data_IF_119421344528
#
_entry.id   IF_119421344528
#
_cell.length_a   1.000
_cell.length_b   1.000
_cell.length_c   1.000
_cell.angle_alpha   90.00
_cell.angle_beta   90.00
_cell.angle_gamma   90.00
#
_symmetry.space_group_name_H-M   'P 1'
#
loop_
_entity.id
_entity.type
_entity.pdbx_description
1 polymer ?
#
# COMPACT_ATOMS: atom_id res chain seq x y z
N UNK A 1 -1.61 -6.53 4.93
CA UNK A 1 -2.75 -6.25 3.50
C UNK A 1 -3.33 -7.30 3.24
N UNK A 2 -5.32 -6.65 2.92
CA UNK A 2 -5.87 -7.60 2.61
C UNK A 2 -6.74 -7.39 1.66
N UNK A 3 -7.10 -7.94 0.54
CA UNK A 3 -8.19 -7.61 -0.30
C UNK A 3 -8.97 -8.41 -0.59
N UNK A 4 -10.45 -8.33 -1.64
CA UNK A 4 -10.76 -9.61 -2.37
C UNK A 4 -10.36 -9.29 -4.09
N UNK A 5 -9.58 -10.85 -4.75
CA UNK A 5 -9.25 -10.78 -6.11
C UNK A 5 -10.37 -11.77 -6.47
N UNK A 6 -10.23 -11.53 -7.55
CA UNK A 6 -10.98 -12.25 -8.97
C UNK A 6 -9.38 -12.54 -10.01
N UNK A 7 -9.55 -13.71 -10.63
CA UNK A 7 -8.60 -13.66 -11.79
C UNK A 7 -9.04 -14.44 -12.73
N UNK A 8 -9.06 -14.50 -13.95
CA UNK A 8 -9.43 -14.64 -15.12
C UNK A 8 -8.08 -15.16 -15.72
N UNK A 9 -7.59 -16.73 -16.08
CA UNK A 9 -6.88 -16.63 -16.96
C UNK A 9 -7.02 -16.45 -18.52
N UNK A 10 -5.85 -16.85 -19.17
CA UNK A 10 -6.41 -16.77 -21.07
C UNK A 10 -6.26 -17.85 -21.43
N UNK A 11 -4.67 -18.77 -20.64
CA UNK A 11 -4.18 -19.67 -21.30
C UNK A 11 -3.68 -20.79 -20.10
N UNK A 12 -3.79 -22.17 -20.83
CA UNK A 12 -3.54 -22.80 -19.40
C UNK A 12 -2.21 -23.93 -19.79
N UNK A 13 -1.13 -23.03 -20.49
CA UNK A 13 -0.21 -23.57 -21.00
C UNK A 13 0.94 -22.65 -20.73
N UNK A 14 0.68 -21.41 -20.17
CA UNK A 14 1.71 -20.35 -19.45
C UNK A 14 1.63 -19.89 -18.03
N UNK A 15 2.12 -19.73 -17.29
CA UNK A 15 2.10 -19.36 -16.23
C UNK A 15 1.67 -17.62 -16.08
N UNK A 16 0.33 -17.54 -15.81
CA UNK A 16 -0.40 -16.49 -14.91
C UNK A 16 -0.50 -16.56 -13.63
N UNK A 17 -0.46 -15.44 -13.13
CA UNK A 17 -0.65 -14.88 -11.86
C UNK A 17 -1.31 -13.71 -11.63
N UNK A 18 -1.89 -13.35 -10.41
CA UNK A 18 -3.16 -11.96 -9.53
C UNK A 18 -2.83 -12.66 -8.38
N UNK A 19 -2.48 -11.24 -8.11
CA UNK A 19 -1.76 -11.02 -6.89
C UNK A 19 -1.95 -9.44 -5.90
N UNK A 20 -1.68 -9.55 -4.72
CA UNK A 20 -1.87 -8.13 -3.81
C UNK A 20 -0.34 -8.05 -3.39
N UNK A 21 0.21 -7.04 -3.96
CA UNK A 21 1.78 -6.59 -4.05
C UNK A 21 2.04 -5.95 -2.74
N UNK A 22 3.08 -5.96 -1.96
CA UNK A 22 3.43 -4.93 -1.05
C UNK A 22 5.00 -5.12 -1.21
N UNK A 23 5.78 -3.67 -0.37
CA UNK A 23 7.14 -3.93 -0.09
C UNK A 23 7.55 -3.71 -1.86
N UNK A 24 6.97 -2.80 -2.58
CA UNK A 24 7.72 -2.54 -3.83
C UNK A 24 8.09 -1.68 -4.15
N UNK A 25 9.48 -2.15 -4.31
CA UNK A 25 10.92 -0.95 -4.64
C UNK A 25 11.06 -1.26 -6.49
N UNK A 26 10.52 0.22 -7.00
CA UNK A 26 10.85 0.41 -8.66
C UNK A 26 11.87 0.41 -8.81
N UNK A 27 12.31 0.39 -9.97
CA UNK A 27 13.89 0.44 -10.35
C UNK A 27 13.64 2.11 -11.10
N UNK A 28 14.60 2.65 -11.20
CA UNK A 28 14.33 4.27 -10.90
C UNK A 28 14.25 5.19 -12.14
N UNK A 29 14.90 4.24 -13.17
CA UNK A 29 14.87 4.41 -14.56
C UNK A 29 14.37 3.46 -15.57
N UNK A 30 14.00 2.21 -15.63
CA UNK A 30 12.75 1.62 -15.92
C UNK A 30 11.71 1.10 -16.39
N UNK A 31 10.82 1.68 -14.71
CA UNK A 31 9.38 1.38 -14.40
C UNK A 31 9.33 -0.10 -13.94
N UNK A 32 9.84 -0.60 -14.15
CA UNK A 32 10.08 -2.50 -13.65
C UNK A 32 10.02 -2.35 -12.10
N UNK A 33 9.49 -2.93 -11.38
CA UNK A 33 9.79 -4.04 -10.08
C UNK A 33 11.50 -4.57 -10.04
N UNK A 34 11.72 -4.22 -9.02
CA UNK A 34 13.27 -5.14 -8.78
C UNK A 34 13.06 -5.67 -7.36
N UNK A 35 12.12 -5.22 -6.09
CA UNK A 35 11.88 -5.93 -5.01
C UNK A 35 10.78 -5.97 -4.61
N UNK A 36 9.64 -6.82 -4.41
CA UNK A 36 8.37 -6.69 -4.06
C UNK A 36 8.46 -7.96 -2.92
N UNK A 37 6.97 -8.33 -2.61
CA UNK A 37 6.31 -8.92 -1.67
C UNK A 37 5.13 -9.28 -2.06
N UNK A 38 4.83 -10.57 -3.11
CA UNK A 38 3.92 -11.32 -3.73
C UNK A 38 3.03 -12.58 -3.11
N UNK A 39 1.51 -12.09 -3.01
CA UNK A 39 0.91 -13.18 -2.26
C UNK A 39 -0.13 -13.33 -3.06
N UNK A 40 -0.37 -14.02 -3.93
CA UNK A 40 -1.37 -14.51 -4.99
C UNK A 40 -1.80 -15.23 -4.89
N UNK A 41 -2.02 -15.99 -6.23
CA UNK A 41 -2.69 -17.35 -7.02
C UNK A 41 -2.49 -17.69 -8.41
N UNK A 42 -1.84 -18.70 -8.70
CA UNK A 42 -1.62 -18.81 -10.55
C UNK A 42 -2.51 -19.34 -11.23
N UNK A 43 -2.21 -19.55 -12.12
CA UNK A 43 -3.32 -20.66 -13.48
C UNK A 43 -3.19 -21.53 -13.38
N UNK A 44 -2.47 -22.51 -12.36
CA UNK A 44 -1.99 -24.13 -11.79
C UNK A 44 -2.96 -24.19 -10.62
N UNK A 45 -4.09 -22.84 -10.27
CA UNK A 45 -5.00 -23.02 -8.80
C UNK A 45 -3.98 -23.36 -7.59
N UNK A 46 -2.51 -22.90 -7.65
CA UNK A 46 -2.60 -22.79 -6.33
C UNK A 46 -2.13 -21.39 -5.75
N UNK A 47 -2.06 -21.39 -4.44
CA UNK A 47 -1.72 -19.86 -3.53
C UNK A 47 -0.36 -20.03 -3.72
N UNK A 48 0.20 -18.89 -3.99
CA UNK A 48 1.85 -18.44 -3.65
C UNK A 48 1.90 -16.82 -2.81
N UNK A 49 3.52 -17.48 -2.47
CA UNK A 49 4.55 -16.27 -1.82
C UNK A 49 5.24 -16.19 -2.70
N UNK A 50 5.93 -14.85 -3.34
CA UNK A 50 6.96 -15.00 -3.82
C UNK A 50 7.58 -13.21 -2.94
N UNK A 51 8.86 -13.71 -2.37
CA UNK A 51 9.65 -12.70 -1.73
C UNK A 51 10.52 -12.36 -2.67
N UNK A 52 10.53 -11.22 -3.68
CA UNK A 52 12.17 -11.16 -4.02
C UNK A 52 12.34 -9.97 -3.52
N UNK A 53 13.68 -9.76 -2.58
CA UNK A 53 14.74 -8.82 -2.43
C UNK A 53 15.95 -8.21 -3.48
N UNK A 54 16.14 -9.25 -3.72
CA UNK A 54 17.29 -8.39 -5.08
C UNK A 54 17.02 -8.13 -6.39
N UNK A 55 18.04 -7.53 -6.68
CA UNK A 55 17.81 -6.98 -8.36
C UNK A 55 18.06 -8.65 -9.25
N UNK A 56 18.73 -9.36 -9.11
CA UNK A 56 19.22 -10.96 -9.92
C UNK A 56 17.85 -11.68 -9.38
N UNK A 57 17.41 -11.97 -10.41
CA UNK A 57 16.38 -13.29 -10.59
C UNK A 57 16.57 -14.65 -9.67
N UNK A 58 17.70 -14.63 -8.99
CA UNK A 58 18.28 -15.47 -8.17
C UNK A 58 18.06 -15.25 -6.42
N UNK A 59 17.62 -14.00 -6.37
CA UNK A 59 17.64 -13.69 -5.18
C UNK A 59 15.46 -13.21 -4.62
N UNK A 60 15.15 -14.66 -4.28
CA UNK A 60 14.11 -14.70 -3.99
C UNK A 60 13.65 -15.91 -2.97
N UNK A 61 12.84 -15.39 -1.68
CA UNK A 61 12.23 -16.62 -1.16
C UNK A 61 10.83 -17.41 -1.82
N UNK A 62 10.42 -18.27 -2.20
CA UNK A 62 8.89 -18.48 -2.60
C UNK A 62 8.55 -19.90 -1.69
N UNK A 63 7.37 -20.16 -1.54
CA UNK A 63 6.32 -21.05 -1.23
C UNK A 63 5.28 -21.27 -2.07
N UNK A 64 4.31 -22.43 -2.01
CA UNK A 64 3.02 -22.41 -2.56
C UNK A 64 2.25 -23.20 -0.95
N UNK A 65 1.44 -22.95 -0.22
CA UNK A 65 0.72 -22.68 0.53
C UNK A 65 -0.76 -23.23 0.42
N UNK A 66 -1.64 -22.95 -0.45
CA UNK A 66 -2.87 -23.56 -0.98
C UNK A 66 -3.09 -24.45 -1.90
N UNK A 67 -3.53 -25.48 -1.63
CA UNK A 67 -3.62 -26.23 -3.28
C UNK A 67 -5.12 -26.45 -3.72
N UNK A 68 -5.58 -26.18 -4.90
CA UNK A 68 -6.39 -25.80 -5.59
C UNK A 68 -7.36 -24.72 -5.01
N UNK A 69 -7.11 -24.02 -5.57
CA UNK A 69 -7.70 -22.44 -5.52
C UNK A 69 -8.97 -22.41 -6.69
N UNK A 70 -10.21 -22.24 -6.27
CA UNK A 70 -11.28 -21.84 -6.99
C UNK A 70 -11.96 -20.81 -8.05
N UNK A 71 -10.66 -20.75 -9.14
CA UNK A 71 -10.77 -19.51 -9.68
C UNK A 71 -11.74 -19.11 -10.68
N UNK A 72 -13.00 -19.57 -10.25
CA UNK A 72 -14.14 -19.29 -10.83
C UNK A 72 -14.82 -18.57 -9.69
N UNK A 73 -14.06 -17.85 -8.81
CA UNK A 73 -14.78 -17.51 -7.26
C UNK A 73 -14.11 -16.02 -7.00
N UNK A 74 -14.46 -14.90 -6.43
CA UNK A 74 -13.39 -14.23 -5.79
C UNK A 74 -13.25 -14.74 -4.27
N UNK A 75 -11.84 -14.68 -4.05
CA UNK A 75 -11.25 -15.31 -2.96
C UNK A 75 -10.64 -14.11 -2.20
N UNK A 76 -11.07 -13.94 -0.80
CA UNK A 76 -10.47 -13.17 0.55
C UNK A 76 -9.24 -13.55 0.47
N UNK A 77 -8.08 -12.53 0.28
CA UNK A 77 -6.18 -12.71 1.04
C UNK A 77 -6.66 -11.42 2.05
N UNK A 78 -5.55 -11.78 3.31
CA UNK A 78 -5.45 -11.36 4.13
C UNK A 78 -3.78 -11.90 4.45
N UNK A 79 -2.67 -11.20 4.16
CA UNK A 79 -1.41 -11.29 5.39
C UNK A 79 -0.55 -10.27 5.57
N UNK A 80 -0.31 -10.45 7.30
CA UNK A 80 0.66 -10.06 7.99
C UNK A 80 2.35 -10.16 7.36
N UNK A 81 2.94 -8.99 7.42
CA UNK A 81 4.18 -8.91 7.11
C UNK A 81 4.62 -8.23 8.27
N UNK A 82 5.14 -8.95 9.28
CA UNK A 82 6.00 -8.09 10.51
C UNK A 82 7.08 -8.62 10.83
N UNK A 83 7.91 -7.57 10.88
CA UNK A 83 9.44 -7.47 10.72
C UNK A 83 9.83 -9.10 9.12
N UNK A 84 10.73 -9.76 9.63
CA UNK A 84 11.00 -10.97 8.92
C UNK A 84 9.92 -12.04 8.50
N UNK A 85 8.82 -12.08 8.85
CA UNK A 85 7.66 -13.15 9.65
C UNK A 85 6.58 -12.54 8.34
N UNK A 86 6.14 -13.59 7.40
CA UNK A 86 4.53 -13.90 6.89
C UNK A 86 3.76 -14.54 7.60
N UNK A 87 2.15 -13.82 7.29
CA UNK A 87 1.45 -14.85 8.19
C UNK A 87 0.43 -14.98 6.60
N UNK A 88 -0.49 -15.78 6.21
CA UNK A 88 -1.19 -15.26 5.19
C UNK A 88 -2.69 -16.28 5.44
N UNK A 89 -3.53 -15.31 5.22
CA UNK A 89 -5.16 -15.96 5.50
C UNK A 89 -5.87 -15.91 4.13
N UNK A 90 -6.80 -17.28 3.30
CA UNK A 90 -7.29 -16.90 2.41
C UNK A 90 -8.75 -17.73 3.03
N UNK A 91 -9.69 -16.62 2.63
CA UNK A 91 -11.19 -17.05 2.94
C UNK A 91 -11.51 -17.22 4.31
N UNK A 92 -10.63 -16.28 5.18
CA UNK A 92 -10.82 -16.60 6.77
C UNK A 92 -9.82 -17.60 7.05
N UNK A 93 -9.68 -19.20 6.57
CA UNK A 93 -8.79 -19.90 7.05
C UNK A 93 -7.25 -19.74 7.46
N UNK A 94 -6.67 -19.61 7.89
CA UNK A 94 -5.00 -19.89 7.88
C UNK A 94 -4.10 -20.72 6.79
N UNK A 95 -3.64 -20.10 6.32
CA UNK A 95 -3.01 -20.83 5.16
C UNK A 95 -1.23 -21.24 5.03
N UNK A 96 -0.92 -19.86 5.34
CA UNK A 96 0.98 -20.08 5.67
C UNK A 96 1.00 -19.67 6.89
N UNK A 97 2.04 -19.99 7.74
CA UNK A 97 2.34 -19.28 8.94
C UNK A 97 3.79 -19.46 8.95
N UNK A 98 4.41 -18.56 9.52
CA UNK A 98 5.85 -18.42 9.81
C UNK A 98 6.93 -18.19 8.57
N UNK A 99 6.74 -18.01 7.48
CA UNK A 99 7.06 -18.00 6.19
C UNK A 99 8.05 -17.20 6.04
N UNK A 100 9.63 -16.63 6.09
CA UNK A 100 10.70 -15.87 6.66
C UNK A 100 10.55 -14.94 4.98
N UNK A 101 10.39 -13.39 5.25
CA UNK A 101 10.95 -12.65 4.37
C UNK A 101 11.75 -11.41 4.42
N UNK A 102 12.43 -10.59 3.56
CA UNK A 102 13.29 -9.20 4.24
C UNK A 102 12.28 -8.28 4.88
N UNK A 103 12.66 -7.80 5.73
CA UNK A 103 12.42 -6.54 6.08
C UNK A 103 12.90 -5.39 5.14
N UNK A 104 11.54 -4.96 4.35
CA UNK A 104 12.10 -3.63 3.57
C UNK A 104 10.69 -2.75 3.80
N UNK A 105 10.81 -1.75 2.84
CA UNK A 105 9.72 -0.38 2.77
C UNK A 105 9.65 -0.17 1.54
N UNK A 106 8.57 0.20 0.83
CA UNK A 106 7.91 0.05 -0.68
C UNK A 106 6.68 0.24 -0.60
N UNK A 107 5.60 0.38 -2.16
CA UNK A 107 4.80 0.99 -2.37
C UNK A 107 3.88 -0.38 -1.98
N UNK A 108 2.35 -0.28 -2.07
CA UNK A 108 1.54 -1.63 -2.34
C UNK A 108 0.76 -1.77 -3.48
N UNK A 109 0.30 -2.41 -4.53
CA UNK A 109 -0.34 -2.16 -5.29
C UNK A 109 -1.01 -4.17 -5.69
N UNK A 110 -1.63 -4.27 -6.89
CA UNK A 110 -2.35 -5.79 -7.74
C UNK A 110 -1.20 -5.71 -8.54
N UNK A 111 -0.91 -7.17 -8.76
CA UNK A 111 0.01 -8.10 -9.63
C UNK A 111 -0.90 -8.44 -10.44
N UNK A 112 -0.23 -8.70 -11.82
CA UNK A 112 -0.97 -9.57 -12.77
C UNK A 112 0.29 -9.91 -13.68
N UNK A 113 0.82 -10.96 -13.44
CA UNK A 113 1.77 -11.77 -15.01
C UNK A 113 0.90 -12.53 -15.69
N UNK A 114 1.00 -12.44 -16.88
CA UNK A 114 -0.34 -13.08 -17.66
C UNK A 114 0.74 -13.31 -19.46
N UNK A 115 0.13 -13.66 -20.06
CA UNK A 115 0.71 -14.14 -21.62
C UNK A 115 -0.40 -13.60 -22.54
N UNK A 116 -1.36 -13.91 -22.57
CA UNK A 116 -2.41 -14.09 -23.39
C UNK A 116 -3.13 -12.45 -22.93
N UNK A 117 -4.34 -11.86 -24.39
CA UNK A 117 -4.97 -10.75 -23.71
C UNK A 117 -6.51 -10.63 -22.86
N UNK A 118 -6.62 -12.40 -22.80
CA UNK A 118 -7.89 -12.28 -21.89
C UNK A 118 -7.80 -12.26 -20.55
N UNK A 119 -6.49 -12.13 -19.69
CA UNK A 119 -6.53 -12.40 -18.56
C UNK A 119 -6.12 -11.19 -18.01
N UNK A 120 -7.14 -11.41 -16.59
CA UNK A 120 -7.42 -10.16 -15.42
C UNK A 120 -7.04 -10.66 -13.85
N UNK A 121 -6.31 -9.95 -13.60
CA UNK A 121 -6.76 -9.64 -12.09
C UNK A 121 -7.74 -8.50 -11.72
N UNK A 122 -8.64 -8.45 -11.08
CA UNK A 122 -9.41 -7.48 -10.18
C UNK A 122 -9.15 -7.97 -9.02
N UNK A 123 -8.97 -6.58 -8.07
CA UNK A 123 -8.83 -6.38 -6.52
C UNK A 123 -9.81 -5.56 -6.82
N UNK A 124 -10.57 -5.95 -5.05
CA UNK A 124 -11.71 -5.25 -4.50
C UNK A 124 -11.54 -5.13 -2.93
N UNK A 125 -12.11 -4.13 -2.23
CA UNK A 125 -12.05 -4.12 -0.87
C UNK A 125 -10.32 -3.85 -0.32
N UNK A 126 -9.56 -3.12 -1.04
CA UNK A 126 -8.24 -3.68 -0.64
C UNK A 126 -7.63 -2.67 0.31
N UNK A 127 -7.29 -2.93 1.70
CA UNK A 127 -6.87 -2.18 2.38
C UNK A 127 -5.21 -2.92 2.49
N UNK A 128 -4.26 -1.53 2.92
CA UNK A 128 -3.28 -1.92 3.44
C UNK A 128 -2.82 -0.88 4.56
N UNK A 129 -2.31 -1.62 5.78
CA UNK A 129 -2.24 -1.50 7.00
C UNK A 129 -0.77 -1.55 7.06
N UNK A 130 -0.04 -0.16 7.51
CA UNK A 130 0.60 0.10 8.27
C UNK A 130 0.83 -0.63 9.95
N UNK A 131 1.93 -1.63 10.21
CA UNK A 131 1.30 -1.68 11.64
C UNK A 131 2.37 -1.28 12.25
N UNK A 132 2.78 -0.57 13.39
CA UNK A 132 3.57 0.57 13.95
C UNK A 132 4.35 -0.52 14.78
N UNK A 133 5.84 -0.35 13.88
CA UNK A 133 6.69 -1.56 14.88
C UNK A 133 6.92 -0.56 16.15
N UNK A 134 6.52 -1.32 17.04
CA UNK A 134 6.00 -1.55 18.51
C UNK A 134 6.96 -2.19 19.29
N UNK A 135 8.47 -0.96 19.31
CA UNK A 135 9.38 -2.18 20.30
C UNK A 135 8.76 -1.72 21.86
N UNK A 136 9.13 -3.19 22.78
CA UNK A 136 8.73 -3.41 23.79
C UNK A 136 8.96 -2.63 25.04
N UNK A 137 8.16 -2.17 25.46
CA UNK A 137 8.54 -1.00 26.53
C UNK A 137 8.58 0.15 26.25
N UNK A 138 9.25 0.76 24.74
CA UNK A 138 8.88 1.68 24.62
C UNK A 138 7.83 2.37 24.36
N UNK A 139 7.51 3.50 24.99
CA UNK A 139 6.01 4.40 25.16
C UNK A 139 6.75 5.61 24.92
N UNK A 140 6.40 6.49 23.14
CA UNK A 140 6.18 7.77 23.29
C UNK A 140 4.90 8.47 23.57
N UNK A 141 5.19 9.51 24.45
CA UNK A 141 3.90 10.30 24.58
C UNK A 141 4.36 11.97 24.02
N UNK A 142 3.54 12.08 23.53
CA UNK A 142 3.45 13.81 22.59
C UNK A 142 1.92 14.80 23.02
N UNK A 143 1.73 15.77 23.19
CA UNK A 143 0.49 16.24 23.32
C UNK A 143 0.21 17.74 22.21
N UNK A 144 -1.00 18.10 21.69
CA UNK A 144 -1.14 18.76 20.63
C UNK A 144 -1.21 20.12 21.71
N UNK A 145 -1.04 20.48 22.74
CA UNK A 145 -0.64 21.71 23.24
C UNK A 145 -0.06 21.46 24.74
N UNK A 146 -0.26 22.56 25.65
CA UNK A 146 0.39 22.57 26.90
C UNK A 146 -0.62 21.83 27.88
N UNK A 147 -0.33 20.34 28.94
CA UNK A 147 -0.68 19.58 29.48
C UNK A 147 0.09 19.73 31.14
N UNK A 148 -0.67 19.58 31.78
CA UNK A 148 -0.47 19.30 33.54
C UNK A 148 0.22 18.29 33.50
N UNK A 149 1.29 18.14 34.31
CA UNK A 149 1.55 17.21 35.03
C UNK A 149 1.89 17.29 36.20
N UNK A 150 1.95 15.98 36.68
CA UNK A 150 1.59 15.73 38.00
C UNK A 150 2.62 14.99 38.75
N UNK A 151 2.67 14.94 40.37
CA UNK A 151 3.27 14.29 41.30
C UNK A 151 3.10 13.16 41.78
N UNK A 152 2.34 12.40 41.32
CA UNK A 152 1.77 11.23 41.36
C UNK A 152 -0.04 10.86 39.79
N UNK A 153 -0.34 9.73 40.20
CA UNK A 153 -1.14 8.80 38.83
C UNK A 153 -2.54 9.93 39.40
N UNK A 154 -3.01 10.70 39.21
CA UNK A 154 -4.55 11.49 39.66
C UNK A 154 -4.73 13.07 39.76
N UNK A 155 -5.63 13.14 39.16
CA UNK A 155 -6.53 14.43 39.71
C UNK A 155 -5.93 15.62 40.93
N UNK A 156 -5.82 14.83 41.81
CA UNK A 156 -5.44 14.56 43.31
C UNK A 156 -4.20 14.81 43.78
N UNK A 157 -3.29 14.49 43.10
CA UNK A 157 -2.01 14.93 42.99
C UNK A 157 -1.57 16.29 42.77
N UNK A 158 0.12 16.92 43.69
CA UNK A 158 0.50 18.02 43.35
C UNK A 158 0.95 18.38 41.63
N UNK A 159 0.66 19.77 41.03
CA UNK A 159 1.19 20.12 39.91
C UNK A 159 2.15 20.28 39.98
N UNK A 160 3.03 19.29 38.96
CA UNK A 160 4.56 19.09 39.02
C UNK A 160 5.14 19.70 37.82
N UNK A 161 4.10 21.03 36.87
CA UNK A 161 4.78 21.76 35.85
C UNK A 161 3.91 21.12 34.48
N UNK A 162 4.47 21.87 33.82
CA UNK A 162 3.73 21.27 32.17
C UNK A 162 4.56 20.36 31.28
N UNK A 163 3.93 19.61 30.46
CA UNK A 163 4.01 19.35 29.27
C UNK A 163 3.92 20.14 27.77
N UNK A 164 5.08 20.65 27.18
CA UNK A 164 4.47 21.72 25.99
C UNK A 164 4.22 20.53 24.62
N UNK A 165 3.07 21.53 24.23
CA UNK A 165 2.73 20.81 22.74
C UNK A 165 4.33 20.50 21.78
N UNK A 166 3.87 19.51 21.13
CA UNK A 166 5.18 18.60 20.77
C UNK A 166 5.95 18.32 20.97
N UNK A 167 6.14 18.55 22.21
CA UNK A 167 7.39 17.55 22.77
C UNK A 167 7.02 16.27 23.35
N UNK A 168 8.03 14.98 22.56
CA UNK A 168 8.45 13.96 22.74
C UNK A 168 8.93 13.64 23.78
N UNK A 169 8.32 12.94 25.12
CA UNK A 169 8.98 12.63 25.94
C UNK A 169 8.58 10.82 26.19
N UNK A 170 9.47 10.21 26.74
CA UNK A 170 9.37 8.48 26.85
C UNK A 170 8.53 8.28 28.51
N UNK A 171 7.23 7.33 28.07
CA UNK A 171 6.72 6.95 29.76
C UNK A 171 7.44 5.57 29.96
N UNK A 172 7.96 5.32 31.31
CA UNK A 172 8.75 4.41 31.78
C UNK A 172 7.66 3.49 33.15
N UNK A 173 6.62 4.24 32.96
CA UNK A 173 5.61 3.21 34.09
C UNK A 173 3.75 3.75 33.11
N UNK A 174 2.76 2.98 33.81
CA UNK A 174 1.34 3.18 33.96
C UNK A 174 0.88 3.16 35.02
N UNK A 175 -0.57 3.72 35.35
CA UNK A 175 -1.68 3.87 36.57
C UNK A 175 -2.26 3.91 35.97
N UNK A 176 -3.47 2.64 36.39
CA UNK A 176 -5.02 3.57 36.35
C UNK A 176 -5.54 4.07 38.05
N UNK A 177 -6.14 5.29 38.04
CA UNK A 177 -6.64 6.24 39.08
C UNK A 177 -7.92 6.06 39.52
N UNK A 178 -8.47 6.48 40.81
CA UNK A 178 -9.85 6.22 41.48
C UNK A 178 -10.83 6.84 40.31
N UNK A 179 -10.23 8.26 39.23
CA UNK A 179 -10.89 8.47 37.73
C UNK A 179 -11.37 7.74 36.70
N UNK A 180 -10.38 6.52 37.04
CA UNK A 180 -10.89 5.59 35.63
C UNK A 180 -10.39 5.73 34.42
N UNK A 181 -9.05 6.83 34.69
CA UNK A 181 -8.25 7.24 34.13
C UNK A 181 -6.78 6.56 33.88
N UNK A 182 -6.01 6.19 32.48
CA UNK A 182 -4.53 5.75 32.27
C UNK A 182 -3.80 6.94 32.65
N UNK A 183 -2.83 7.20 33.41
CA UNK A 183 -1.54 8.20 33.55
C UNK A 183 -0.33 7.31 33.23
N UNK A 184 0.49 8.13 32.48
CA UNK A 184 1.96 7.59 32.22
C UNK A 184 2.65 8.20 33.05
N UNK A 185 3.58 7.40 33.98
CA UNK A 185 4.83 8.44 34.23
C UNK A 185 6.03 7.98 33.03
N UNK A 186 5.92 9.77 33.12
CA UNK A 186 7.50 10.32 32.06
C UNK A 186 8.86 10.08 32.91
N UNK A 187 9.77 10.09 32.22
CA UNK A 187 11.23 9.81 32.67
C UNK A 187 11.77 10.34 34.14
N UNK A 188 11.41 11.99 33.73
CA UNK A 188 11.38 12.45 34.63
C UNK A 188 10.75 12.47 36.42
N UNK A 189 9.57 11.24 36.12
CA UNK A 189 9.02 11.08 37.19
C UNK A 189 7.51 11.04 37.53
N UNK A 190 7.37 12.52 36.43
CA UNK A 190 6.15 13.11 37.00
C UNK A 190 5.28 12.48 35.93
N UNK A 191 3.77 12.65 36.19
CA UNK A 191 2.76 11.94 35.10
C UNK A 191 1.69 12.78 34.64
N UNK A 192 1.15 12.46 33.29
CA UNK A 192 0.22 12.69 32.74
C UNK A 192 -0.80 11.85 32.26
N UNK A 193 -2.34 12.49 32.02
CA UNK A 193 -3.33 11.38 31.80
C UNK A 193 -3.72 11.22 30.52
N UNK A 194 -4.25 10.01 29.89
CA UNK A 194 -4.13 9.43 28.75
C UNK A 194 -4.93 10.19 28.06
N UNK A 195 -6.09 10.79 28.33
CA UNK A 195 -7.03 11.90 27.21
C UNK A 195 -6.61 13.06 27.19
N UNK A 196 -5.32 13.55 27.49
CA UNK A 196 -4.91 14.74 26.89
C UNK A 196 -3.21 15.10 26.45
N UNK A 197 -3.20 13.03 25.96
CA UNK A 197 -1.90 13.20 25.33
C UNK A 197 -2.10 12.31 24.13
N UNK A 198 -0.94 11.77 23.36
CA UNK A 198 -0.89 11.47 22.54
C UNK A 198 -0.04 9.74 22.65
N UNK A 199 -0.41 9.29 23.06
CA UNK A 199 0.49 7.67 23.07
C UNK A 199 0.82 6.70 22.27
N UNK A 200 2.09 6.57 21.87
CA UNK A 200 2.68 6.05 20.76
C UNK A 200 3.78 5.03 20.81
N UNK A 201 3.73 3.32 20.75
CA UNK A 201 4.51 2.44 20.91
C UNK A 201 3.86 1.45 21.98
N UNK A 202 4.56 0.57 22.61
CA UNK A 202 4.41 -0.36 23.85
C UNK A 202 3.58 0.50 25.16
N UNK A 203 2.50 1.23 25.50
CA UNK A 203 2.70 1.89 26.38
C UNK A 203 1.26 0.89 27.50
N UNK A 204 0.47 -0.03 26.93
CA UNK A 204 0.07 -0.95 27.62
C UNK A 204 1.06 -2.22 27.80
N UNK A 205 1.97 -2.44 27.72
CA UNK A 205 3.14 -3.03 27.87
C UNK A 205 4.03 -2.52 29.04
N UNK A 206 4.10 -1.48 29.12
CA UNK A 206 4.65 -0.26 30.73
C UNK A 206 4.38 -1.42 31.78
N UNK A 207 5.28 -1.42 32.68
CA UNK A 207 5.11 -1.56 34.55
C UNK A 207 4.30 -0.98 34.92
N UNK A 208 3.48 -1.32 35.84
CA UNK A 208 2.57 -0.54 37.38
C UNK A 208 3.29 0.08 38.40
N UNK A 209 2.98 0.65 38.96
CA UNK A 209 3.65 1.16 39.80
C UNK A 209 4.60 1.02 41.15
N UNK A 210 5.97 0.45 41.14
CA UNK A 210 6.46 -0.59 42.36
C UNK A 210 6.33 -1.78 41.69
N UNK A 211 5.37 -1.95 40.76
CA UNK A 211 6.57 -2.96 39.75
C UNK A 211 7.99 -3.17 39.49
N UNK A 212 8.94 -3.47 39.80
CA UNK A 212 10.29 -3.39 39.27
C UNK A 212 10.40 -4.27 37.91
N UNK A 213 10.96 -3.22 36.71
CA UNK A 213 10.96 -3.99 35.41
C UNK A 213 12.09 -5.30 35.19
N UNK A 214 12.69 -5.53 36.57
CA UNK A 214 13.38 -6.98 36.88
C UNK A 214 12.87 -8.08 36.57
N UNK A 215 11.35 -8.28 36.63
CA UNK A 215 10.79 -9.31 37.49
C UNK A 215 10.16 -9.99 36.37
N UNK A 216 9.69 -9.73 35.38
CA UNK A 216 8.89 -10.18 34.30
C UNK A 216 9.49 -10.98 33.41
N UNK A 217 9.22 -12.72 33.34
CA UNK A 217 9.28 -13.82 32.31
C UNK A 217 8.15 -13.95 31.57
N UNK A 218 8.31 -13.63 29.78
CA UNK A 218 7.31 -14.31 28.79
C UNK A 218 6.27 -14.90 29.66
N UNK A 219 4.97 -13.96 28.85
CA UNK A 219 3.52 -13.86 30.30
C UNK A 219 2.71 -15.26 28.76
N UNK A 220 2.06 -16.10 29.91
CA UNK A 220 0.82 -16.88 29.17
C UNK A 220 -0.58 -16.35 29.66
N UNK A 221 -1.53 -16.28 28.39
CA UNK A 221 -2.91 -15.79 28.66
C UNK A 221 -3.25 -16.88 29.79
N UNK A 222 -3.80 -15.74 30.55
CA UNK A 222 -5.15 -16.31 31.52
C UNK A 222 -6.46 -15.39 31.40
N UNK A 223 -7.52 -15.83 31.91
CA UNK A 223 -9.17 -15.28 32.10
C UNK A 223 -9.07 -14.09 32.60
N UNK A 224 -10.53 -13.34 32.28
CA UNK A 224 -10.93 -11.92 33.09
C UNK A 224 -11.96 -12.37 33.23
N UNK A 225 -12.63 -12.29 34.87
CA UNK A 225 -13.87 -12.13 35.99
C UNK A 225 -14.34 -11.04 35.61
N UNK A 226 -15.61 -10.22 35.55
CA UNK A 226 -16.37 -8.93 35.45
C UNK A 226 -16.69 -8.75 36.34
N UNK A 227 -17.42 -7.10 36.31
CA UNK A 227 -18.11 -6.95 36.82
C UNK A 227 -18.26 -5.61 38.48
N UNK A 228 -18.04 -4.41 38.20
CA UNK A 228 -18.91 -3.05 39.27
C UNK A 228 -19.61 -1.88 38.40
N UNK A 229 -20.61 -2.23 38.58
CA UNK A 229 -21.96 -1.11 38.71
C UNK A 229 -21.69 0.41 38.62
N UNK A 230 -22.17 1.50 37.79
CA UNK A 230 -21.91 3.10 37.81
C UNK A 230 -22.89 3.50 38.73
N UNK A 231 -22.57 4.83 38.74
CA UNK A 231 -23.36 5.78 39.96
C UNK A 231 -23.30 7.09 39.28
N UNK A 232 -24.11 7.94 39.12
CA UNK A 232 -24.86 9.21 38.37
C UNK A 232 -25.44 10.22 39.38
N UNK A 233 -25.94 11.71 39.50
CA UNK A 233 -25.77 12.53 38.20
C UNK A 233 -25.26 13.49 39.25
N UNK A 234 -25.07 14.58 38.30
CA UNK A 234 -24.95 16.06 38.47
C UNK A 234 -25.15 17.22 37.28
N UNK A 235 -26.08 18.19 37.46
CA UNK A 235 -26.67 18.80 36.56
C UNK A 235 -26.91 20.19 37.33
N UNK A 236 -26.11 21.29 36.04
CA UNK A 236 -27.06 22.67 35.84
C UNK A 236 -26.20 23.43 35.13
N UNK A 237 -26.51 24.76 33.84
CA UNK A 237 -25.94 25.77 33.16
C UNK A 237 -26.67 26.96 33.94
N UNK A 238 -26.41 28.12 32.48
CA UNK A 238 -25.15 28.81 32.30
C UNK A 238 -25.44 30.19 32.87
N UNK A 239 -24.78 31.55 32.96
CA UNK A 239 -24.80 32.49 32.29
C UNK A 239 -24.12 33.31 30.97
N UNK A 240 -24.89 34.09 30.27
CA UNK A 240 -24.64 34.86 29.09
C UNK A 240 -24.01 36.35 29.20
N UNK A 241 -23.23 36.82 28.44
CA UNK A 241 -22.55 37.55 28.35
C UNK A 241 -22.78 38.43 26.74
N UNK A 242 -22.60 39.74 26.33
CA UNK A 242 -23.07 41.03 25.15
C UNK A 242 -21.28 40.92 24.82
N UNK A 243 -21.98 40.66 23.01
CA UNK A 243 -21.15 42.37 22.38
C UNK A 243 -20.34 42.49 21.76
N UNK A 244 -19.63 41.33 20.82
CA UNK A 244 -18.71 41.84 19.60
C UNK A 244 -18.92 42.58 18.74
N UNK A 245 -18.04 43.07 17.68
CA UNK A 245 -18.56 44.28 17.00
C UNK A 245 -18.24 43.29 15.16
N UNK A 246 -18.87 44.34 14.37
CA UNK A 246 -19.50 44.23 12.81
C UNK A 246 -17.39 43.83 12.12
N UNK A 247 -16.92 44.53 12.85
CA UNK A 247 -14.88 44.61 12.81
C UNK A 247 -14.90 43.05 12.79
N UNK A 248 -14.51 42.92 14.40
CA UNK A 248 -14.66 41.04 14.65
C UNK A 248 -15.11 40.44 14.09
N UNK A 249 -16.24 40.39 13.71
CA UNK A 249 -17.48 39.39 12.61
C UNK A 249 -16.96 38.90 11.45
N UNK A 250 -15.90 39.88 10.40
CA UNK A 250 -14.96 39.10 9.53
C UNK A 250 -13.59 38.80 9.81
N UNK A 251 -13.21 38.80 10.68
CA UNK A 251 -11.98 38.02 11.70
C UNK A 251 -12.07 36.84 11.87
N UNK A 252 -13.72 36.91 12.90
CA UNK A 252 -14.82 35.40 13.31
C UNK A 252 -14.91 34.47 12.18
N UNK A 253 -14.76 34.88 10.72
CA UNK A 253 -14.95 33.96 9.57
C UNK A 253 -13.98 33.20 8.86
N UNK A 254 -12.74 33.27 9.76
CA UNK A 254 -11.94 32.35 9.67
C UNK A 254 -12.40 31.61 10.33
N UNK A 255 -12.53 29.83 9.79
CA UNK A 255 -13.71 28.61 9.80
C UNK A 255 -13.62 28.06 11.15
N UNK A 256 -13.02 28.69 12.03
CA UNK A 256 -12.99 27.78 13.49
C UNK A 256 -14.12 27.45 14.43
N UNK A 257 -15.09 28.38 13.57
CA UNK A 257 -16.72 28.14 14.34
C UNK A 257 -17.68 28.00 13.86
N UNK A 258 -17.27 27.85 12.80
CA UNK A 258 -18.39 27.02 11.54
C UNK A 258 -19.50 26.07 12.02
N UNK A 259 -20.37 26.33 12.88
CA UNK A 259 -21.02 25.12 12.79
C UNK A 259 -21.55 24.34 11.86
N UNK A 260 -20.71 23.31 10.77
CA UNK A 260 -21.29 23.12 9.57
C UNK A 260 -20.69 21.41 9.67
N UNK A 261 -21.60 20.46 9.75
CA UNK A 261 -21.06 18.86 9.45
C UNK A 261 -21.45 18.24 8.67
N UNK A 262 -21.08 17.00 8.04
CA UNK A 262 -21.53 16.11 7.23
C UNK A 262 -21.44 14.94 7.90
N UNK A 263 -22.82 13.86 7.42
CA UNK A 263 -23.21 12.36 7.97
C UNK A 263 -23.81 11.68 6.62
N UNK A 264 -22.85 10.25 6.77
CA UNK A 264 -24.02 9.71 6.16
C UNK A 264 -24.83 8.41 7.16
N UNK A 265 -25.73 8.03 6.52
CA UNK A 265 -27.14 7.19 6.97
C UNK A 265 -26.53 5.60 6.73
N UNK A 266 -25.87 5.81 5.90
CA UNK A 266 -25.42 4.01 5.32
C UNK A 266 -23.53 4.09 5.26
N UNK A 267 -23.20 2.65 6.60
CA UNK A 267 -22.13 2.08 6.19
C UNK A 267 -21.45 1.99 4.35
N UNK A 268 -20.07 2.44 3.96
CA UNK A 268 -18.99 2.16 3.09
C UNK A 268 -19.84 2.92 1.57
N UNK A 269 -20.98 3.77 2.32
CA UNK A 269 -21.66 4.96 0.81
C UNK A 269 -20.77 5.74 0.19
N UNK A 270 -20.86 6.72 1.76
CA UNK A 270 -19.83 8.00 1.34
C UNK A 270 -18.09 7.54 1.04
N UNK A 271 -17.94 7.82 -0.36
CA UNK A 271 -16.18 7.84 -0.42
C UNK A 271 -15.60 9.14 0.28
N UNK A 272 -14.00 8.81 0.87
CA UNK A 272 -13.29 10.11 1.20
C UNK A 272 -12.35 9.30 -0.27
N UNK A 273 -12.26 10.59 -0.63
CA UNK A 273 -11.28 11.14 -1.52
C UNK A 273 -9.71 12.06 -1.18
N UNK A 274 -8.51 11.78 -1.77
CA UNK A 274 -7.21 12.81 -1.89
C UNK A 274 -7.55 14.12 -2.33
N UNK A 275 -8.71 14.18 -3.15
CA UNK A 275 -9.08 15.87 -3.39
C UNK A 275 -10.71 15.35 -4.27
N UNK A 276 -11.06 16.75 -4.13
CA UNK A 276 -12.62 16.30 -5.36
C UNK A 276 -12.46 16.54 -6.46
N UNK A 277 -13.51 15.46 -7.03
CA UNK A 277 -13.39 14.72 -8.30
C UNK A 277 -13.18 13.28 -7.77
N UNK A 278 -14.51 12.71 -9.06
CA UNK A 278 -14.92 10.77 -8.76
C UNK A 278 -13.69 10.51 -9.72
N UNK A 279 -12.73 11.18 -10.14
CA UNK A 279 -11.83 10.66 -11.30
C UNK A 279 -10.34 10.73 -9.74
N UNK A 280 -10.48 10.91 -8.58
CA UNK A 280 -9.72 11.02 -7.53
C UNK A 280 -9.58 9.34 -6.86
N UNK A 281 -8.54 9.19 -6.31
CA UNK A 281 -8.31 7.78 -5.71
C UNK A 281 -9.42 7.97 -4.25
N UNK A 282 -10.21 7.04 -3.91
CA UNK A 282 -10.58 6.98 -2.84
C UNK A 282 -10.03 6.46 -1.82
N UNK A 283 -9.94 6.27 -0.57
CA UNK A 283 -9.02 5.97 0.07
C UNK A 283 -9.52 5.19 1.20
N UNK A 284 -11.13 5.93 2.09
CA UNK A 284 -11.70 5.25 2.96
C UNK A 284 -13.15 5.36 2.93
N UNK A 285 -14.48 4.98 3.84
CA UNK A 285 -15.31 5.61 3.75
C UNK A 285 -15.75 6.39 4.79
N UNK A 286 -16.62 6.58 4.88
CA UNK A 286 -17.40 8.08 6.10
C UNK A 286 -18.03 6.84 6.89
N UNK A 287 -18.39 6.22 8.42
CA UNK A 287 -19.14 5.64 9.05
C UNK A 287 -19.76 5.96 9.12
N UNK A 288 -21.27 5.32 9.03
CA UNK A 288 -22.66 5.87 9.34
C UNK A 288 -22.81 6.50 10.68
N UNK A 289 -24.05 6.82 10.53
CA UNK A 289 -24.32 8.15 11.68
C UNK A 289 -23.26 8.62 12.76
N UNK A 290 -22.25 9.41 12.14
CA UNK A 290 -20.97 9.85 12.43
C UNK A 290 -21.24 11.16 11.87
N UNK A 291 -21.01 12.62 12.65
CA UNK A 291 -20.94 13.63 12.47
C UNK A 291 -19.39 14.37 11.43
N UNK A 292 -19.19 14.61 10.71
CA UNK A 292 -17.83 15.11 10.72
C UNK A 292 -17.79 16.47 10.19
N UNK A 293 -17.28 16.93 10.79
CA UNK A 293 -16.46 18.70 10.66
C UNK A 293 -16.28 18.76 9.04
N UNK A 294 -17.13 20.29 8.68
CA UNK A 294 -16.40 20.86 7.00
C UNK A 294 -15.64 21.86 7.39
N UNK A 295 -14.37 21.83 7.04
CA UNK A 295 -13.53 23.01 6.74
C UNK A 295 -13.32 23.84 5.31
N UNK A 296 -14.01 23.35 4.33
CA UNK A 296 -14.01 23.91 2.95
C UNK A 296 -14.92 23.18 1.97
N UNK A 297 -15.03 23.83 0.61
CA UNK A 297 -15.42 23.06 -0.36
C UNK A 297 -15.40 23.83 -1.54
N UNK A 298 -15.23 22.79 -2.23
CA UNK A 298 -14.87 23.22 -3.65
C UNK A 298 -15.55 22.35 -4.96
N UNK A 299 -15.34 22.85 -6.24
CA UNK A 299 -15.71 22.20 -7.59
C UNK A 299 -15.25 21.29 -7.89
N UNK A 300 -15.30 19.99 -8.44
CA UNK A 300 -14.47 18.96 -8.75
C UNK A 300 -13.66 19.04 -9.98
N UNK A 301 -14.42 19.95 -11.01
CA UNK A 301 -13.59 20.45 -11.91
C UNK A 301 -14.41 21.94 -12.41
N UNK A 302 -14.52 22.84 -13.84
CA UNK A 302 -14.97 24.00 -14.16
C UNK A 302 -16.18 23.24 -15.09
N UNK A 303 -15.90 22.15 -15.31
CA UNK A 303 -17.13 21.46 -16.07
C UNK A 303 -18.26 20.68 -15.19
N UNK A 304 -17.79 20.04 -14.13
CA UNK A 304 -18.26 18.90 -13.62
C UNK A 304 -19.46 19.61 -13.10
N UNK A 305 -19.13 20.99 -12.29
CA UNK A 305 -19.91 21.12 -11.16
C UNK A 305 -20.30 20.72 -9.91
N UNK A 306 -19.82 19.46 -9.47
CA UNK A 306 -20.34 18.67 -8.53
C UNK A 306 -19.17 19.51 -7.30
N UNK A 307 -20.32 19.69 -6.25
CA UNK A 307 -19.74 20.41 -5.28
C UNK A 307 -19.26 18.98 -4.18
N UNK A 308 -17.60 19.36 -3.30
CA UNK A 308 -17.31 18.47 -2.49
C UNK A 308 -16.91 19.27 -1.17
N UNK A 309 -16.87 18.73 -0.28
CA UNK A 309 -16.98 19.19 1.31
C UNK A 309 -14.78 18.47 1.76
N UNK A 310 -14.45 19.50 1.95
CA UNK A 310 -13.34 19.23 2.74
C UNK A 310 -13.52 18.96 4.23
N UNK A 311 -13.00 18.02 4.36
CA UNK A 311 -12.96 17.33 5.91
C UNK A 311 -12.18 17.37 6.36
N UNK A 312 -12.10 17.17 8.16
CA UNK A 312 -11.09 17.49 9.16
C UNK A 312 -10.65 15.74 9.37
N UNK A 313 -9.30 16.10 8.88
CA UNK A 313 -8.61 14.91 8.73
C UNK A 313 -8.23 14.09 9.73
N UNK A 314 -8.06 14.71 11.04
CA UNK A 314 -7.99 14.14 12.43
C UNK A 314 -9.14 13.67 12.95
N UNK A 315 -10.90 14.34 12.62
CA UNK A 315 -11.90 13.48 13.11
C UNK A 315 -11.93 12.24 12.39
N UNK A 316 -11.82 12.57 10.88
CA UNK A 316 -11.94 11.30 10.22
C UNK A 316 -11.40 9.93 10.38
N UNK A 317 -9.55 10.34 10.26
CA UNK A 317 -8.76 9.54 10.67
C UNK A 317 -7.31 9.69 10.75
N UNK A 318 -7.07 10.02 11.55
CA UNK A 318 -5.31 10.30 12.02
C UNK A 318 -4.49 9.26 11.25
N UNK A 319 -4.94 8.83 10.97
CA UNK A 319 -3.81 7.18 10.28
C UNK A 319 -3.75 7.66 8.98
N UNK A 320 -4.15 8.53 8.18
CA UNK A 320 -4.00 8.64 6.46
C UNK A 320 -3.33 9.55 6.44
N UNK A 321 -2.13 9.07 5.70
CA UNK A 321 -0.73 10.01 4.70
C UNK A 321 -1.63 11.16 3.95
N UNK A 322 -2.74 10.93 3.24
CA UNK A 322 -3.12 12.22 2.22
C UNK A 322 -3.42 13.75 3.01
N UNK A 323 -2.88 14.22 2.09
CA UNK A 323 -2.96 15.92 2.61
C UNK A 323 -4.28 16.24 3.12
N UNK A 324 -5.30 15.53 2.35
CA UNK A 324 -6.88 16.60 2.80
C UNK A 324 -7.44 15.37 2.06
N UNK A 325 -8.61 15.54 2.99
CA UNK A 325 -9.78 14.69 2.83
C UNK A 325 -11.31 15.32 2.20
N UNK A 326 -11.36 14.68 0.99
CA UNK A 326 -12.40 15.32 0.31
C UNK A 326 -14.23 14.40 0.19
N UNK A 327 -15.46 14.47 0.57
CA UNK A 327 -16.54 13.44 -0.06
C UNK A 327 -17.22 14.55 -0.87
N UNK A 328 -18.19 13.84 -1.91
CA UNK A 328 -19.30 14.28 -2.50
C UNK A 328 -20.25 14.90 -1.54
N UNK A 329 -21.14 15.80 -1.98
CA UNK A 329 -21.76 16.55 -1.47
C UNK A 329 -23.47 15.85 -1.58
N UNK A 330 -23.24 15.10 -2.50
CA UNK A 330 -24.65 13.93 -2.84
C UNK A 330 -24.49 12.56 -2.21
N UNK A 331 -23.32 12.46 -1.70
CA UNK A 331 -23.11 11.32 -0.97
C UNK A 331 -23.45 11.34 0.43
N UNK A 332 -23.66 12.74 1.30
CA UNK A 332 -23.80 12.52 2.33
C UNK A 332 -25.23 14.02 2.93
N UNK A 333 -25.42 13.97 3.66
CA UNK A 333 -26.47 14.71 4.48
C UNK A 333 -25.50 15.75 5.28
N UNK A 334 -26.12 16.83 4.41
CA UNK A 334 -25.15 18.25 5.31
C UNK A 334 -26.39 18.71 6.68
N UNK A 335 -25.42 19.17 7.86
CA UNK A 335 -26.18 19.57 8.81
C UNK A 335 -25.47 20.79 9.26
N UNK A 336 -26.02 21.59 10.00
CA UNK A 336 -25.58 23.42 10.35
C UNK A 336 -26.37 24.42 9.39
N UNK A 337 -26.23 25.43 10.52
CA UNK A 337 -26.99 26.38 10.20
C UNK A 337 -25.77 27.61 9.09
N UNK A 338 -24.65 27.10 9.88
CA UNK A 338 -23.84 27.75 8.41
C UNK A 338 -23.05 27.28 7.23
N UNK A 339 -23.69 26.36 6.78
CA UNK A 339 -22.83 25.54 6.23
C UNK A 339 -23.08 26.19 4.48
N UNK A 340 -23.79 27.31 4.61
CA UNK A 340 -23.76 28.07 3.38
C UNK A 340 -22.70 29.05 3.85
N UNK A 341 -21.60 29.08 4.43
CA UNK A 341 -20.61 30.42 4.73
C UNK A 341 -19.24 29.14 4.74
N UNK A 342 -19.11 28.13 4.68
CA UNK A 342 -18.26 27.17 4.28
C UNK A 342 -16.99 28.04 3.63
N UNK A 343 -16.03 28.23 3.58
CA UNK A 343 -15.16 29.00 2.82
C UNK A 343 -15.03 27.95 1.28
N UNK A 344 -15.14 28.64 0.09
CA UNK A 344 -14.24 28.07 -0.98
C UNK A 344 -12.99 27.64 -0.90
N UNK A 345 -12.30 26.92 -1.34
CA UNK A 345 -11.00 26.39 -1.15
C UNK A 345 -10.28 26.12 -2.43
N UNK A 346 -9.21 26.53 -2.72
CA UNK A 346 -8.21 25.71 -4.30
C UNK A 346 -8.37 23.98 -4.17
N UNK A 347 -9.24 23.18 -5.45
CA UNK A 347 -8.62 22.17 -4.99
C UNK A 347 -6.74 21.62 -5.31
N UNK A 348 -6.06 20.69 -4.75
CA UNK A 348 -5.12 20.20 -4.88
C UNK A 348 -5.30 19.96 -6.47
N UNK A 349 -3.88 20.30 -6.85
CA UNK A 349 -3.70 20.13 -8.43
C UNK A 349 -3.93 18.63 -8.97
N UNK A 350 -4.58 18.22 -10.34
CA UNK A 350 -4.80 16.83 -11.03
C UNK A 350 -2.87 16.78 -10.98
N UNK A 351 -2.54 15.73 -10.77
CA UNK A 351 -1.00 15.09 -11.01
C UNK A 351 -1.56 14.17 -12.05
N UNK A 352 -1.80 14.56 -13.62
CA UNK A 352 -1.99 13.65 -14.26
C UNK A 352 -0.91 12.37 -14.14
N UNK A 353 -1.61 11.26 -13.65
CA UNK A 353 -0.55 10.41 -14.70
C UNK A 353 -0.36 9.76 -15.84
N UNK A 354 0.61 10.78 -16.23
CA UNK A 354 1.23 10.85 -17.49
C UNK A 354 1.25 9.81 -17.87
N UNK A 355 0.26 8.90 -19.16
CA UNK A 355 0.27 7.56 -19.76
C UNK A 355 1.77 7.10 -20.46
N UNK A 356 1.89 5.87 -19.41
CA UNK A 356 3.79 5.83 -19.82
C UNK A 356 4.35 6.31 -21.79
N UNK A 357 5.00 7.49 -21.76
CA UNK A 357 5.95 7.63 -22.78
C UNK A 357 5.89 6.06 -23.92
N UNK A 358 5.28 6.41 -25.15
CA UNK A 358 6.10 5.23 -26.01
C UNK A 358 7.39 5.04 -25.93
N UNK A 359 7.77 4.37 -25.43
CA UNK A 359 9.57 3.71 -25.58
C UNK A 359 9.48 3.36 -27.08
N UNK A 360 9.69 3.99 -27.84
CA UNK A 360 10.12 3.07 -28.83
C UNK A 360 12.10 3.35 -29.19
N UNK A 361 12.36 1.67 -29.54
CA UNK A 361 13.87 1.62 -29.37
C UNK A 361 14.43 2.48 -30.49
N UNK A 362 15.80 2.86 -30.70
CA UNK A 362 16.66 4.12 -31.26
C UNK A 362 17.41 3.02 -32.30
N UNK A 363 17.44 3.13 -33.35
CA UNK A 363 17.91 2.72 -34.47
C UNK A 363 19.73 2.71 -34.78
N UNK A 364 20.49 1.15 -34.63
CA UNK A 364 21.44 1.97 -34.62
C UNK A 364 22.54 0.50 -34.39
N UNK A 365 23.66 0.52 -33.98
CA UNK A 365 24.48 -0.49 -33.47
C UNK A 365 24.68 -0.81 -32.18
N UNK A 366 23.72 -1.95 -31.49
CA UNK A 366 23.53 -2.27 -30.37
C UNK A 366 24.83 -3.11 -30.29
N UNK A 367 25.10 -3.24 -28.58
CA UNK A 367 26.13 -5.25 -27.78
C UNK A 367 24.96 -5.98 -27.76
N UNK A 368 25.07 -7.10 -28.24
CA UNK A 368 24.34 -8.39 -27.80
C UNK A 368 24.92 -8.83 -26.11
N UNK A 369 24.21 -9.32 -25.97
CA UNK A 369 24.84 -9.77 -24.66
C UNK A 369 24.25 -11.29 -24.58
N UNK A 370 25.02 -12.04 -24.75
CA UNK A 370 24.19 -13.27 -24.72
C UNK A 370 24.18 -13.67 -22.89
N UNK A 371 22.31 -14.27 -22.50
CA UNK A 371 22.50 -14.16 -21.35
C UNK A 371 22.35 -15.88 -21.04
N UNK A 372 21.33 -16.40 -20.68
CA UNK A 372 20.84 -17.95 -19.88
C UNK A 372 20.14 -18.56 -21.05
N UNK A 373 20.43 -19.27 -21.17
CA UNK A 373 20.30 -21.17 -21.79
C UNK A 373 19.54 -22.08 -20.95
N UNK A 374 17.94 -22.13 -20.63
CA UNK A 374 17.70 -23.89 -20.21
C UNK A 374 16.90 -24.27 -21.16
N UNK A 375 17.11 -25.51 -20.84
CA UNK A 375 17.02 -26.87 -21.43
C UNK A 375 16.11 -27.76 -20.71
N UNK A 376 15.01 -28.01 -21.45
CA UNK A 376 14.02 -29.06 -20.66
C UNK A 376 13.61 -29.82 -21.42
N UNK A 377 14.17 -30.94 -20.90
CA UNK A 377 14.10 -32.48 -21.38
C UNK A 377 13.25 -33.57 -20.65
N UNK A 378 12.39 -34.84 -21.58
CA UNK A 378 11.96 -35.83 -20.83
C UNK A 378 12.53 -36.47 -19.67
N UNK A 379 14.08 -36.14 -20.19
CA UNK A 379 15.10 -37.10 -19.27
C UNK A 379 15.93 -35.92 -18.14
N UNK A 380 15.18 -34.92 -17.73
CA UNK A 380 15.78 -33.79 -17.31
C UNK A 380 15.66 -32.47 -17.33
N UNK A 381 16.14 -31.40 -16.42
CA UNK A 381 16.17 -30.41 -17.04
C UNK A 381 17.76 -29.94 -16.44
N UNK A 382 18.18 -28.93 -17.29
CA UNK A 382 19.50 -28.42 -17.32
C UNK A 382 19.68 -26.55 -17.97
N UNK A 383 20.57 -26.30 -17.12
CA UNK A 383 20.39 -24.43 -17.49
C UNK A 383 22.24 -24.22 -17.78
N UNK A 384 22.14 -23.46 -18.97
CA UNK A 384 23.92 -23.18 -19.25
C UNK A 384 23.87 -21.94 -19.09
N UNK A 385 24.86 -20.91 -18.86
CA UNK A 385 24.88 -19.49 -19.28
C UNK A 385 25.84 -19.76 -21.02
N UNK A 386 25.96 -18.66 -21.72
CA UNK A 386 26.05 -19.03 -22.46
C UNK A 386 27.46 -18.49 -22.48
N UNK A 387 28.62 -19.40 -23.08
CA UNK A 387 29.84 -18.82 -22.90
C UNK A 387 30.24 -18.32 -24.50
N UNK A 388 29.42 -17.73 -25.29
CA UNK A 388 29.38 -17.29 -26.67
C UNK A 388 29.88 -15.33 -26.21
N UNK A 389 31.18 -15.11 -26.75
CA UNK A 389 31.56 -13.07 -26.62
C UNK A 389 30.07 -12.43 -26.88
N UNK A 390 29.94 -11.38 -26.38
CA UNK A 390 29.37 -10.69 -26.95
C UNK A 390 29.82 -9.92 -28.47
N UNK A 391 28.46 -9.21 -28.93
CA UNK A 391 28.72 -9.19 -30.90
C UNK A 391 28.39 -8.03 -30.96
N UNK A 392 28.19 -7.23 -31.84
CA UNK A 392 27.14 -5.94 -32.39
C UNK A 392 26.50 -6.22 -33.33
N UNK A 393 25.46 -6.19 -33.28
CA UNK A 393 24.13 -6.30 -33.74
C UNK A 393 23.51 -5.01 -34.61
N UNK A 394 22.82 -4.87 -35.60
CA UNK A 394 22.26 -3.83 -36.25
C UNK A 394 20.27 -3.71 -35.55
N UNK A 395 20.14 -2.79 -34.98
CA UNK A 395 18.39 -2.55 -34.77
C UNK A 395 18.33 -1.78 -35.39
N UNK A 396 16.89 -1.35 -36.43
CA UNK A 396 16.17 -0.99 -37.32
C UNK A 396 14.91 -1.18 -36.96
N UNK A 397 14.10 0.20 -37.13
CA UNK A 397 13.24 0.73 -36.39
C UNK A 397 11.87 0.71 -37.56
N UNK A 398 10.30 0.15 -38.15
CA UNK A 398 9.76 1.08 -38.71
C UNK A 398 9.57 2.57 -38.15
N UNK A 399 9.31 3.07 -39.60
CA UNK A 399 8.89 4.62 -38.98
C UNK A 399 7.79 5.25 -38.21
N UNK A 400 6.91 3.86 -37.49
CA UNK A 400 5.47 3.88 -37.07
C UNK A 400 5.58 2.81 -36.13
N UNK A 401 6.71 2.29 -35.18
CA UNK A 401 6.82 1.51 -34.69
C UNK A 401 6.22 0.20 -34.87
N UNK A 402 6.06 -0.38 -36.01
CA UNK A 402 4.88 -1.50 -36.34
C UNK A 402 6.04 -2.61 -36.53
N UNK A 403 7.47 -2.32 -37.16
CA UNK A 403 8.36 -3.47 -37.45
C UNK A 403 9.79 -3.12 -36.38
N UNK A 404 10.65 -4.41 -35.83
CA UNK A 404 11.85 -4.51 -35.56
C UNK A 404 12.41 -5.42 -36.58
N UNK A 405 13.58 -4.77 -36.64
CA UNK A 405 14.74 -5.77 -37.75
C UNK A 405 15.55 -5.75 -36.87
N UNK A 406 16.35 -7.31 -36.64
CA UNK A 406 17.31 -7.87 -35.73
C UNK A 406 17.71 -9.01 -35.83
N UNK A 407 19.12 -9.34 -35.99
CA UNK A 407 19.65 -10.49 -36.57
C UNK A 407 19.57 -10.87 -38.10
N UNK A 408 19.00 -9.60 -38.84
CA UNK A 408 18.37 -9.72 -40.18
C UNK A 408 16.96 -10.43 -40.10
N UNK A 409 16.62 -10.56 -38.72
CA UNK A 409 14.99 -11.11 -38.81
C UNK A 409 13.97 -10.00 -38.46
N UNK A 410 12.78 -9.87 -39.18
CA UNK A 410 12.15 -8.43 -39.01
C UNK A 410 11.06 -9.35 -38.07
N UNK A 411 10.26 -8.77 -36.31
CA UNK A 411 9.99 -9.22 -36.10
C UNK A 411 8.43 -8.35 -35.71
N UNK A 412 7.30 -8.48 -35.50
CA UNK A 412 6.40 -7.50 -35.67
C UNK A 412 5.64 -7.26 -34.11
N UNK A 413 5.11 -5.63 -34.39
CA UNK A 413 5.01 -5.02 -32.96
C UNK A 413 3.54 -6.16 -32.56
N UNK A 414 3.36 -6.51 -31.26
CA UNK A 414 1.85 -7.50 -30.94
C UNK A 414 0.96 -6.40 -29.98
N UNK A 415 2.11 -5.53 -29.25
CA UNK A 415 1.36 -4.85 -28.32
C UNK A 415 2.62 -3.76 -27.99
N UNK A 416 2.57 -2.30 -26.94
CA UNK A 416 3.27 -1.61 -26.35
C UNK A 416 4.43 -1.71 -26.27
N UNK A 417 5.73 -1.93 -27.00
CA UNK A 417 7.34 -2.49 -26.25
C UNK A 417 7.41 -3.44 -26.36
N UNK A 418 6.43 -4.45 -27.77
CA UNK A 418 6.82 -6.30 -27.52
C UNK A 418 6.61 -6.02 -29.33
N UNK A 419 7.45 -6.95 -29.76
CA UNK A 419 7.87 -7.61 -31.09
C UNK A 419 7.94 -9.08 -31.12
N UNK A 420 7.26 -9.96 -31.45
CA UNK A 420 7.10 -11.14 -31.83
C UNK A 420 7.81 -12.00 -33.24
N UNK A 421 8.32 -12.87 -33.40
CA UNK A 421 8.45 -13.44 -34.86
C UNK A 421 9.37 -14.69 -34.57
N UNK A 422 10.11 -15.18 -36.08
CA UNK A 422 10.73 -16.73 -35.74
C UNK A 422 11.98 -16.21 -36.38
N UNK A 423 12.90 -16.67 -35.48
CA UNK A 423 14.08 -17.16 -36.31
C UNK A 423 14.47 -18.57 -36.51
N UNK A 424 15.08 -18.83 -37.51
CA UNK A 424 15.70 -20.14 -38.22
C UNK A 424 17.11 -19.92 -38.32
N UNK A 425 18.21 -21.39 -38.01
CA UNK A 425 19.23 -21.68 -37.96
C UNK A 425 19.57 -23.27 -37.99
N UNK A 426 20.57 -24.03 -38.50
CA UNK A 426 20.91 -25.45 -38.31
C UNK A 426 21.93 -25.73 -37.43
N UNK A 427 21.29 -26.47 -36.20
CA UNK A 427 22.22 -27.17 -35.63
C UNK A 427 22.24 -28.66 -35.50
N UNK A 428 23.99 -28.82 -35.52
CA UNK A 428 24.25 -30.13 -35.77
C UNK A 428 23.44 -30.83 -37.28
N UNK A 429 22.89 -30.27 -38.27
CA UNK A 429 22.83 -30.76 -39.57
C UNK A 429 21.17 -30.32 -39.80
N UNK A 430 20.45 -30.17 -38.46
CA UNK A 430 18.98 -30.31 -38.47
C UNK A 430 18.70 -28.91 -37.71
N UNK A 431 17.12 -28.80 -38.60
CA UNK A 431 16.59 -26.97 -38.60
C UNK A 431 16.41 -27.07 -37.07
N UNK A 432 16.57 -25.53 -36.44
CA UNK A 432 15.79 -25.16 -35.20
C UNK A 432 15.02 -24.21 -35.75
N UNK A 433 13.94 -23.76 -35.00
CA UNK A 433 13.46 -22.42 -35.26
C UNK A 433 12.96 -22.15 -33.56
N UNK A 434 13.19 -20.63 -33.66
CA UNK A 434 13.34 -19.91 -32.64
C UNK A 434 12.17 -18.85 -32.43
N UNK A 435 10.85 -19.45 -31.79
CA UNK A 435 10.06 -18.14 -31.44
C UNK A 435 10.33 -17.29 -30.77
N UNK A 436 10.25 -15.96 -31.19
CA UNK A 436 11.16 -14.61 -30.72
C UNK A 436 10.57 -13.92 -29.89
N UNK A 437 10.40 -13.29 -29.19
CA UNK A 437 9.69 -12.14 -28.39
C UNK A 437 10.87 -11.24 -28.25
N UNK A 438 10.34 -10.13 -28.34
CA UNK A 438 11.67 -8.80 -27.77
C UNK A 438 10.58 -7.83 -27.21
N UNK A 439 11.13 -7.67 -25.82
CA UNK A 439 10.60 -6.45 -24.87
C UNK A 439 11.45 -5.05 -24.86
N UNK A 440 10.83 -4.21 -25.37
CA UNK A 440 11.58 -2.55 -25.14
C UNK A 440 11.61 -2.33 -23.62
N UNK A 441 12.98 -2.43 -23.03
CA UNK A 441 12.61 -2.10 -21.20
C UNK A 441 13.14 -0.92 -21.06
N UNK A 442 13.95 -0.14 -21.91
CA UNK A 442 14.30 1.16 -22.11
C UNK A 442 14.72 1.63 -23.55
N UNK A 443 14.77 2.98 -24.12
CA UNK A 443 15.11 3.21 -25.38
C UNK A 443 16.29 2.95 -26.40
N UNK A 444 17.20 2.07 -25.18
CA UNK A 444 18.75 1.93 -25.24
C UNK A 444 18.57 0.20 -24.90
N UNK A 445 18.08 -0.43 -24.42
CA UNK A 445 17.76 -1.44 -23.65
C UNK A 445 16.59 -2.37 -24.52
N UNK A 446 16.94 -3.55 -24.71
CA UNK A 446 15.77 -4.71 -24.72
C UNK A 446 16.10 -5.58 -24.51
N UNK A 447 15.03 -6.63 -23.88
CA UNK A 447 15.28 -8.02 -23.40
C UNK A 447 14.94 -9.00 -24.74
N UNK A 448 15.50 -10.00 -24.74
CA UNK A 448 14.83 -11.02 -25.95
C UNK A 448 15.21 -11.88 -25.14
N UNK A 449 13.71 -13.18 -25.54
CA UNK A 449 13.42 -14.60 -25.27
C UNK A 449 12.99 -15.85 -26.94
N UNK A 450 13.85 -16.33 -26.30
CA UNK A 450 13.45 -17.40 -27.46
C UNK A 450 13.36 -18.53 -27.33
N UNK A 451 12.18 -19.12 -27.18
CA UNK A 451 11.88 -20.15 -27.47
C UNK A 451 11.80 -21.64 -28.25
N UNK A 452 12.21 -22.41 -28.28
CA UNK A 452 12.36 -23.45 -29.64
C UNK A 452 12.12 -24.90 -28.72
N UNK A 453 11.30 -26.16 -30.13
CA UNK A 453 11.37 -27.18 -29.80
C UNK A 453 12.24 -28.24 -30.30
N UNK A 454 13.06 -28.62 -30.12
CA UNK A 454 14.35 -29.63 -30.66
C UNK A 454 14.26 -30.87 -29.69
N UNK A 455 14.82 -32.25 -30.89
CA UNK A 455 14.46 -33.42 -30.59
C UNK A 455 13.66 -34.08 -29.22
N UNK A 456 12.60 -32.87 -29.25
CA UNK A 456 11.44 -33.79 -27.85
C UNK A 456 11.62 -32.87 -26.60
N UNK A 457 13.06 -31.73 -27.03
CA UNK A 457 13.32 -30.93 -25.76
C UNK A 457 12.95 -29.65 -26.11
N UNK A 458 12.39 -28.81 -25.02
CA UNK A 458 12.36 -27.00 -25.05
C UNK A 458 13.54 -26.29 -24.63
N UNK A 459 13.93 -26.04 -25.45
CA UNK A 459 14.78 -24.78 -25.08
C UNK A 459 14.30 -22.96 -24.90
N UNK A 460 14.73 -22.50 -24.19
CA UNK A 460 14.03 -20.97 -23.71
C UNK A 460 15.97 -20.15 -23.43
N UNK A 461 16.23 -19.64 -24.42
CA UNK A 461 17.12 -18.17 -24.26
C UNK A 461 16.12 -17.04 -24.03
N UNK A 462 17.30 -16.40 -22.70
CA UNK A 462 17.03 -14.94 -22.41
C UNK A 462 18.26 -14.71 -22.84
N UNK A 463 18.60 -13.16 -23.55
CA UNK A 463 19.19 -12.27 -23.24
C UNK A 463 19.40 -10.77 -23.95
N UNK A 464 20.35 -10.02 -23.65
CA UNK A 464 19.61 -8.78 -23.14
C UNK A 464 20.73 -7.62 -24.40
N UNK A 465 20.03 -6.70 -25.24
CA UNK A 465 20.56 -6.13 -26.40
C UNK A 465 20.34 -4.29 -25.71
N UNK A 466 21.95 -3.95 -25.71
CA UNK A 466 22.03 -2.32 -25.07
C UNK A 466 22.48 -1.88 -26.73
N UNK A 467 21.91 -0.32 -26.62
CA UNK A 467 22.33 0.31 -27.89
C UNK A 467 23.15 1.37 -27.48
#
# INVERSE_FOLDING_TARGET
MAGELSFTTSSSREVEECSLLSRVVMHPTENSAIQWLDVGFDSDYFGFVFDRYGERSTDYNSTIFARRVDLDQPHHLLYLAVHDRLVVYMDGELVLDDFTIDERSGTFGVGLIASGPGARCEGRNIWAYEVPIVEPGVCEITSDGSVNRRSGPGTSFEWAGTLSSDTVTRAVAQAVSDDNFTWWQLEDGTWVREDVVNARGDCQGLPLPGESAQDNPEAQPTDIPAEATAVAEETNPPEAGEGASLAEHIEALSGENLNCTVRTEQEQFASVRVGPGSNRTAILFLPAARDFRVLGQAAASADDGALWWKLDKEAVSSRTSAAELWVAQDQVTVTGEDCELVPYVEPPPIIEIVAAVRVLPREGLWTYNPGTVSVECPAGYSVFESSEPSFTVEVRVAGDGSRLEIFGVTLTRVETGIYQGQWSDVVDGLPLTLNVTVRVAAQDRLVLEGVANYDGCTIVERSEITG
#
